data_IF_812467141604
#
_entry.id   IF_812467141604
#
_cell.length_a   1.000
_cell.length_b   1.000
_cell.length_c   1.000
_cell.angle_alpha   90.00
_cell.angle_beta   90.00
_cell.angle_gamma   90.00
#
_symmetry.space_group_name_H-M   'P 1'
#
loop_
_entity.id
_entity.type
_entity.pdbx_description
1 polymer ?
#
# COMPACT_ATOMS: atom_id res chain seq x y z
N UNK A 1 30.91 8.10 5.81
CA UNK A 1 31.29 7.41 4.94
C UNK A 1 30.15 6.51 4.85
N UNK A 2 29.13 6.15 3.96
CA UNK A 2 27.88 5.16 3.47
C UNK A 2 27.91 4.08 4.04
N UNK A 3 26.63 3.79 5.17
CA UNK A 3 26.39 2.67 5.39
C UNK A 3 25.89 1.74 4.52
N UNK A 4 26.35 0.87 3.92
CA UNK A 4 25.45 -0.04 2.88
C UNK A 4 24.67 -1.46 3.86
N UNK A 5 23.74 -0.98 3.71
CA UNK A 5 22.94 -2.23 3.91
C UNK A 5 23.09 -3.31 2.94
N UNK A 6 23.75 -4.18 3.96
CA UNK A 6 24.16 -5.81 3.40
C UNK A 6 22.71 -6.74 4.49
N UNK A 7 21.36 -6.43 3.59
CA UNK A 7 20.54 -7.73 4.31
C UNK A 7 21.18 -9.52 3.75
N UNK A 8 21.50 -9.81 5.04
CA UNK A 8 22.00 -11.22 5.38
C UNK A 8 20.77 -12.23 6.03
N UNK A 9 20.07 -12.72 4.77
CA UNK A 9 18.83 -13.54 4.73
C UNK A 9 19.77 -14.78 6.04
N UNK A 10 18.91 -14.58 7.66
CA UNK A 10 19.18 -15.39 8.27
C UNK A 10 18.18 -16.47 8.64
N UNK A 11 17.74 -17.42 8.51
CA UNK A 11 16.69 -18.53 8.52
C UNK A 11 15.38 -18.91 9.46
N UNK A 12 14.20 -18.79 8.81
CA UNK A 12 13.27 -19.70 9.08
C UNK A 12 12.83 -19.77 10.82
N UNK A 13 13.50 -18.39 11.74
CA UNK A 13 12.95 -18.05 12.76
C UNK A 13 13.00 -17.03 12.86
N UNK A 14 11.95 -16.45 12.70
CA UNK A 14 11.38 -14.97 13.19
C UNK A 14 12.14 -14.02 12.79
N UNK A 15 11.75 -12.87 11.77
CA UNK A 15 12.67 -11.97 11.00
C UNK A 15 12.55 -10.87 12.45
N UNK A 16 13.97 -10.49 12.50
CA UNK A 16 14.12 -9.70 13.72
C UNK A 16 14.38 -8.09 13.29
N UNK A 17 13.72 -7.00 13.27
CA UNK A 17 14.41 -5.63 12.98
C UNK A 17 15.96 -5.36 14.14
N UNK A 18 16.35 -4.84 13.37
CA UNK A 18 17.97 -4.56 13.75
C UNK A 18 17.68 -2.74 13.78
N UNK A 19 18.12 -2.14 14.75
CA UNK A 19 17.96 -0.62 14.61
C UNK A 19 18.96 0.00 15.34
N UNK A 20 20.62 0.15 14.73
CA UNK A 20 21.79 0.56 15.49
C UNK A 20 21.79 1.59 15.53
N UNK A 21 21.60 2.60 16.84
CA UNK A 21 22.26 3.66 16.72
C UNK A 21 23.80 4.21 17.07
N UNK A 22 24.70 5.00 16.61
CA UNK A 22 26.15 4.92 16.66
C UNK A 22 25.88 6.58 17.56
N UNK A 23 26.57 5.94 19.02
CA UNK A 23 27.32 6.94 19.79
C UNK A 23 28.86 7.10 19.98
N UNK A 24 29.06 8.01 19.92
CA UNK A 24 30.88 8.37 20.37
C UNK A 24 30.73 8.85 21.51
N UNK A 25 31.47 7.69 22.48
CA UNK A 25 32.24 8.40 23.82
C UNK A 25 32.96 8.85 24.12
N UNK A 26 33.26 10.21 24.73
CA UNK A 26 34.51 10.65 25.28
C UNK A 26 35.31 9.97 25.67
N UNK A 27 36.51 10.23 25.99
CA UNK A 27 37.82 9.71 26.55
C UNK A 27 37.65 8.84 28.07
N UNK A 28 38.19 7.51 28.22
CA UNK A 28 37.79 6.36 29.36
C UNK A 28 38.74 7.21 30.20
N UNK A 29 39.32 7.59 31.46
CA UNK A 29 40.70 7.60 32.16
C UNK A 29 40.63 5.59 32.42
N UNK A 30 41.10 4.96 31.63
CA UNK A 30 42.25 3.77 32.41
C UNK A 30 43.12 3.59 32.25
N UNK A 31 44.63 3.11 32.44
CA UNK A 31 45.73 3.01 33.08
C UNK A 31 46.35 2.96 31.87
N UNK A 32 45.03 2.58 30.61
CA UNK A 32 45.71 1.76 29.38
C UNK A 32 45.73 2.78 28.17
N UNK A 33 44.90 3.99 28.58
CA UNK A 33 44.35 4.90 27.60
C UNK A 33 43.59 4.32 26.37
N UNK A 34 42.75 3.20 27.07
CA UNK A 34 41.80 2.55 26.33
C UNK A 34 41.17 3.04 25.57
N UNK A 35 40.51 3.98 24.32
CA UNK A 35 39.33 4.70 23.93
C UNK A 35 38.51 3.73 23.33
N UNK A 36 37.51 3.09 23.66
CA UNK A 36 35.70 2.88 22.58
C UNK A 36 36.00 3.80 21.23
N UNK A 37 36.56 2.83 20.38
CA UNK A 37 36.50 3.55 18.78
C UNK A 37 35.01 3.69 18.79
N UNK A 38 33.73 2.74 18.52
CA UNK A 38 32.55 3.17 18.45
C UNK A 38 32.06 2.29 19.62
N UNK A 39 30.79 3.08 19.96
CA UNK A 39 29.97 1.92 20.66
C UNK A 39 28.53 1.86 19.94
N UNK A 40 28.31 0.46 19.90
CA UNK A 40 26.29 0.91 18.97
C UNK A 40 25.67 0.37 20.10
N UNK A 41 24.43 0.86 19.86
CA UNK A 41 23.53 0.31 20.39
C UNK A 41 22.50 -0.51 19.32
N UNK A 42 22.24 -1.63 20.29
CA UNK A 42 21.82 -2.43 19.17
C UNK A 42 20.01 -2.42 19.58
N UNK A 43 18.67 -2.95 18.85
CA UNK A 43 17.56 -2.76 19.33
C UNK A 43 17.34 -4.18 18.64
N UNK A 44 16.61 -4.79 19.56
CA UNK A 44 16.13 -6.15 18.86
C UNK A 44 14.44 -6.51 19.23
N UNK A 45 13.86 -6.44 18.02
CA UNK A 45 12.36 -6.64 18.21
C UNK A 45 11.92 -7.75 17.74
N UNK A 46 11.22 -8.70 18.35
CA UNK A 46 10.17 -9.47 17.74
C UNK A 46 9.06 -9.10 17.09
N UNK A 47 9.05 -9.46 15.60
CA UNK A 47 8.18 -9.48 14.40
C UNK A 47 6.72 -10.26 15.04
N UNK A 48 5.78 -10.08 15.27
CA UNK A 48 4.09 -11.27 14.80
C UNK A 48 4.28 -11.04 13.53
N UNK A 49 4.38 -12.26 12.97
CA UNK A 49 4.09 -12.74 11.52
C UNK A 49 2.91 -13.05 11.27
N UNK A 50 2.33 -12.52 10.75
CA UNK A 50 0.77 -12.65 10.11
C UNK A 50 0.54 -12.55 8.53
N UNK A 51 -0.06 -13.92 8.38
CA UNK A 51 0.12 -14.19 7.06
C UNK A 51 -1.94 -14.46 6.46
N UNK A 52 -1.71 -13.26 5.72
CA UNK A 52 -2.68 -12.88 4.84
C UNK A 52 -3.09 -13.01 3.34
N UNK A 53 -4.10 -14.02 3.33
CA UNK A 53 -4.49 -14.15 1.46
C UNK A 53 -5.42 -13.26 0.74
N UNK A 54 -4.70 -12.42 0.26
CA UNK A 54 -5.86 -11.08 -0.62
C UNK A 54 -5.85 -11.29 -2.39
N UNK A 55 -6.90 -10.57 -2.79
CA UNK A 55 -7.11 -10.48 -3.98
C UNK A 55 -6.74 -8.56 -4.34
N UNK A 56 -5.79 -8.76 -5.27
CA UNK A 56 -5.74 -7.04 -6.22
C UNK A 56 -6.48 -6.23 -5.87
N UNK A 57 -7.02 -4.95 -5.37
CA UNK A 57 -8.13 -4.18 -5.81
C UNK A 57 -9.18 -4.07 -4.85
N UNK A 58 -9.05 -5.54 -3.99
CA UNK A 58 -10.49 -5.47 -2.69
C UNK A 58 -9.96 -5.47 -1.21
N UNK A 59 -10.42 -4.76 -0.55
CA UNK A 59 -10.26 -5.05 1.12
C UNK A 59 -10.22 -6.07 1.44
N UNK A 60 -8.93 -6.68 2.12
CA UNK A 60 -9.33 -7.97 2.99
C UNK A 60 -9.09 -7.35 4.83
N UNK A 61 -10.13 -7.46 4.96
CA UNK A 61 -10.13 -7.14 6.91
C UNK A 61 -9.34 -7.95 7.91
N UNK A 62 -8.33 -8.25 8.45
CA UNK A 62 -8.69 -9.25 9.87
C UNK A 62 -8.60 -8.54 11.24
N UNK A 63 -8.38 -9.11 12.34
CA UNK A 63 -8.04 -9.07 13.58
C UNK A 63 -6.93 -8.93 14.38
N UNK A 64 -5.56 -8.27 14.72
CA UNK A 64 -4.64 -8.21 15.40
C UNK A 64 -5.42 -8.39 16.91
N UNK A 65 -4.63 -9.03 17.60
CA UNK A 65 -5.11 -9.26 19.28
C UNK A 65 -3.97 -8.44 19.93
N UNK A 66 -3.93 -6.87 20.83
CA UNK A 66 -3.42 -6.30 21.40
C UNK A 66 -3.65 -6.76 23.08
N UNK A 67 -2.66 -6.54 23.34
CA UNK A 67 -2.41 -7.08 24.74
C UNK A 67 -1.54 -5.90 24.99
N UNK A 68 -2.45 -4.95 26.18
CA UNK A 68 -1.62 -3.86 27.03
C UNK A 68 -1.01 -4.59 27.87
N UNK A 69 0.07 -3.17 28.23
CA UNK A 69 1.10 -3.34 29.39
C UNK A 69 0.90 -3.48 30.59
N UNK A 70 1.59 -3.25 31.80
CA UNK A 70 1.09 -2.90 33.28
C UNK A 70 0.48 -1.28 32.92
N UNK A 71 0.96 -0.43 31.98
CA UNK A 71 0.53 0.89 32.61
C UNK A 71 -0.45 1.56 31.34
N UNK A 72 -1.05 2.23 31.49
CA UNK A 72 -2.26 2.24 30.24
C UNK A 72 -1.21 3.52 29.26
N UNK A 73 -1.57 3.17 28.08
CA UNK A 73 -0.23 3.92 26.67
C UNK A 73 -1.96 4.03 25.53
N UNK A 74 -0.94 5.48 25.50
CA UNK A 74 -1.75 6.27 24.33
C UNK A 74 -0.93 5.59 23.24
N UNK A 75 -1.70 5.12 22.22
CA UNK A 75 -1.04 4.34 20.98
C UNK A 75 -1.73 4.43 19.99
N UNK A 76 -0.57 4.68 18.96
CA UNK A 76 -0.88 4.73 17.65
C UNK A 76 -0.14 3.98 16.27
N UNK A 77 -0.82 3.57 15.44
CA UNK A 77 -0.28 2.20 14.64
C UNK A 77 0.10 3.17 13.42
N UNK A 78 1.25 2.53 12.79
CA UNK A 78 2.17 2.88 11.50
C UNK A 78 2.58 1.99 10.39
N UNK A 79 2.17 1.79 9.25
CA UNK A 79 2.24 0.91 8.42
C UNK A 79 3.27 1.61 7.47
N UNK A 80 4.39 0.71 7.25
CA UNK A 80 5.08 0.79 6.10
C UNK A 80 4.28 1.00 4.42
N UNK A 81 3.58 0.86 4.48
CA UNK A 81 2.51 0.85 3.43
C UNK A 81 1.34 1.14 3.68
N UNK A 82 1.44 2.47 3.87
CA UNK A 82 0.09 3.43 4.47
C UNK A 82 -1.54 3.48 3.22
N UNK A 83 -1.07 3.15 1.96
CA UNK A 83 -1.58 3.30 0.52
C UNK A 83 -2.18 1.51 0.33
N UNK A 84 -1.73 0.94 1.32
CA UNK A 84 -2.25 -1.02 0.88
C UNK A 84 -2.75 -1.43 1.83
N UNK A 85 -2.44 -0.70 3.08
CA UNK A 85 -2.48 -1.44 4.79
C UNK A 85 -3.12 -0.16 5.43
N UNK A 86 -4.27 -0.29 5.94
CA UNK A 86 -5.07 0.76 6.96
C UNK A 86 -5.37 0.19 8.01
N UNK A 87 -5.42 1.16 9.15
CA UNK A 87 -5.64 0.36 10.73
C UNK A 87 -6.51 1.25 11.30
N UNK A 88 -7.96 -0.15 11.90
CA UNK A 88 -8.84 1.03 12.82
C UNK A 88 -8.60 0.38 13.84
N UNK A 89 -8.47 1.68 15.07
CA UNK A 89 -8.42 3.22 14.59
C UNK A 89 -7.41 3.52 13.67
N UNK A 90 -7.70 4.63 13.04
CA UNK A 90 -6.24 5.00 12.44
C UNK A 90 -5.55 6.31 13.24
N UNK A 91 -6.43 6.91 14.29
CA UNK A 91 -6.04 8.11 15.00
C UNK A 91 -5.64 7.29 16.73
N UNK A 92 -4.91 8.21 17.31
CA UNK A 92 -4.06 7.99 18.62
C UNK A 92 -5.39 7.02 19.08
N UNK A 93 -5.55 5.90 20.27
CA UNK A 93 -6.39 5.30 21.42
C UNK A 93 -5.91 4.94 22.21
N UNK A 94 -6.84 4.63 23.37
CA UNK A 94 -5.76 4.28 24.87
C UNK A 94 -6.30 2.86 24.83
N UNK A 95 -4.92 2.30 24.96
CA UNK A 95 -4.93 0.51 25.62
C UNK A 95 -5.12 0.71 27.07
N UNK A 96 -5.64 0.06 27.29
CA UNK A 96 -6.01 0.22 28.70
C UNK A 96 -5.13 -1.40 29.09
N UNK A 97 -4.46 -0.78 30.68
CA UNK A 97 -3.66 -2.05 31.37
C UNK A 97 -3.91 -3.16 31.39
N UNK A 98 -3.21 -4.10 30.83
CA UNK A 98 -3.35 -5.50 30.94
C UNK A 98 -4.87 -5.89 29.93
N UNK A 99 -5.39 -4.87 29.70
CA UNK A 99 -6.36 -5.22 28.46
C UNK A 99 -6.10 -5.94 27.00
N UNK A 100 -7.49 -6.84 26.62
CA UNK A 100 -6.89 -7.41 25.39
C UNK A 100 -7.96 -7.09 24.50
N UNK A 101 -7.39 -6.16 23.57
CA UNK A 101 -8.35 -5.27 22.43
C UNK A 101 -7.91 -5.87 21.30
N UNK A 102 -9.16 -6.13 19.93
CA UNK A 102 -8.74 -6.22 18.47
C UNK A 102 -8.48 -4.76 17.85
N UNK A 103 -6.99 -5.34 17.37
CA UNK A 103 -6.72 -4.19 16.09
C UNK A 103 -7.09 -4.55 15.12
N UNK A 104 -7.96 -3.98 14.13
CA UNK A 104 -8.49 -4.13 12.87
C UNK A 104 -7.89 -3.64 11.62
N UNK A 105 -7.17 -4.61 10.68
CA UNK A 105 -6.67 -3.83 9.95
C UNK A 105 -7.58 -4.24 8.39
N UNK A 106 -6.69 -3.69 7.48
CA UNK A 106 -7.68 -3.66 6.13
C UNK A 106 -6.34 -3.48 5.39
N UNK A 107 -6.42 -4.63 4.47
CA UNK A 107 -5.47 -5.06 2.99
C UNK A 107 -5.90 -4.76 1.78
N UNK A 108 -5.53 -4.02 1.16
CA UNK A 108 -5.77 -4.28 -0.17
C UNK A 108 -4.70 -3.69 -0.99
N UNK A 109 -4.21 -4.99 -1.50
CA UNK A 109 -3.10 -4.76 -2.42
C UNK A 109 -3.23 -4.27 -3.73
N UNK A 110 -1.91 -3.42 -4.15
CA UNK A 110 -2.52 -2.52 -5.80
C UNK A 110 -1.58 -3.64 -6.45
N UNK A 111 -1.01 -4.52 -6.35
CA UNK A 111 0.07 -5.48 -7.15
C UNK A 111 -0.40 -7.14 -6.67
N UNK A 112 -0.43 -7.97 -7.71
CA UNK A 112 -0.55 -9.47 -7.04
C UNK A 112 0.63 -9.83 -6.78
N UNK A 113 1.04 -10.86 -6.60
CA UNK A 113 2.68 -11.15 -5.56
C UNK A 113 2.43 -11.31 -4.03
N UNK A 114 3.70 -11.66 -3.21
CA UNK A 114 3.63 -11.62 -2.11
C UNK A 114 4.52 -10.12 -1.80
N UNK A 115 3.97 -9.36 -0.87
CA UNK A 115 4.48 -7.93 0.17
C UNK A 115 4.80 -8.23 1.42
N UNK A 116 5.72 -7.97 1.85
CA UNK A 116 6.11 -7.93 3.21
C UNK A 116 5.80 -6.59 4.04
N UNK A 117 4.76 -6.08 5.14
CA UNK A 117 4.30 -4.76 5.28
C UNK A 117 4.49 -4.98 6.62
N UNK A 118 5.29 -3.97 7.22
CA UNK A 118 5.38 -3.53 8.49
C UNK A 118 4.65 -2.73 9.56
N UNK A 119 4.00 -3.09 10.34
CA UNK A 119 2.99 -2.63 11.42
C UNK A 119 3.81 -2.25 12.41
N UNK A 120 3.63 -1.00 12.95
CA UNK A 120 4.10 -0.54 14.55
C UNK A 120 3.17 -0.27 14.94
N UNK A 121 2.88 -0.73 16.15
CA UNK A 121 2.11 0.16 17.46
C UNK A 121 3.31 0.90 18.42
N UNK A 122 3.30 2.19 18.39
CA UNK A 122 3.75 3.15 19.15
C UNK A 122 3.29 3.63 19.97
N UNK A 123 3.80 4.08 21.55
CA UNK A 123 3.35 4.62 22.62
C UNK A 123 3.87 6.37 21.96
N UNK A 124 2.60 7.05 21.89
CA UNK A 124 3.06 8.53 21.65
C UNK A 124 3.43 9.34 22.40
N UNK A 125 3.68 8.98 23.57
CA UNK A 125 3.74 9.85 24.96
C UNK A 125 5.16 9.67 25.03
N UNK A 126 5.67 8.25 25.19
CA UNK A 126 7.43 7.70 24.94
C UNK A 126 7.64 7.65 24.21
N UNK A 127 6.85 7.57 22.84
CA UNK A 127 8.02 7.60 21.70
C UNK A 127 8.38 5.81 21.65
N UNK A 128 7.69 4.88 22.44
CA UNK A 128 8.46 3.91 22.44
C UNK A 128 7.61 2.56 21.57
N UNK A 129 8.17 1.51 21.24
CA UNK A 129 7.83 0.04 20.40
C UNK A 129 6.70 -0.50 21.27
N UNK A 130 5.61 -0.72 20.97
CA UNK A 130 4.60 -0.88 22.01
C UNK A 130 4.01 -3.14 21.50
N UNK A 131 4.07 -2.92 20.25
CA UNK A 131 3.98 -4.11 19.35
C UNK A 131 4.48 -3.70 17.84
N UNK A 132 4.84 -4.72 17.04
CA UNK A 132 5.33 -4.69 15.71
C UNK A 132 4.98 -5.88 15.03
N UNK A 133 4.37 -5.82 14.01
CA UNK A 133 4.27 -7.12 12.82
C UNK A 133 4.59 -7.22 11.95
N UNK A 134 5.09 -8.35 11.41
CA UNK A 134 5.20 -8.29 9.87
C UNK A 134 4.15 -9.31 9.14
N UNK A 135 3.06 -8.26 8.54
CA UNK A 135 1.90 -8.69 7.47
C UNK A 135 2.28 -9.26 6.24
N UNK A 136 2.49 -10.37 5.96
CA UNK A 136 2.56 -11.20 4.59
C UNK A 136 1.43 -11.55 4.09
N UNK A 137 1.29 -10.57 3.44
CA UNK A 137 0.11 -10.68 2.25
C UNK A 137 0.66 -11.36 0.58
N UNK A 138 0.04 -12.05 0.73
CA UNK A 138 -0.37 -12.60 -0.52
C UNK A 138 -1.81 -12.82 -1.72
N UNK A 139 -1.25 -11.79 -2.38
CA UNK A 139 -2.18 -11.33 -3.14
C UNK A 139 -2.33 -12.50 -4.54
N UNK A 140 -3.58 -12.77 -5.14
CA UNK A 140 -3.86 -12.97 -6.34
C UNK A 140 -4.02 -12.12 -7.46
N UNK A 141 -4.10 -12.44 -8.95
CA UNK A 141 -4.76 -11.41 -9.62
C UNK A 141 -6.42 -11.14 -9.41
N UNK A 142 -7.29 -10.81 -9.40
CA UNK A 142 -8.97 -10.63 -9.66
C UNK A 142 -9.09 -11.17 -11.30
N UNK A 143 -10.08 -11.36 -11.59
CA UNK A 143 -10.94 -12.14 -12.40
C UNK A 143 -11.03 -10.66 -13.68
N UNK A 144 -10.23 -10.31 -14.75
CA UNK A 144 -10.64 -10.01 -15.59
C UNK A 144 -12.21 -9.87 -16.13
N UNK A 145 -12.86 -9.10 -16.64
CA UNK A 145 -14.38 -9.36 -16.93
C UNK A 145 -14.51 -8.17 -18.31
N UNK A 146 -13.54 -7.46 -18.33
CA UNK A 146 -13.22 -6.96 -19.85
C UNK A 146 -12.17 -6.40 -19.84
N UNK A 147 -11.74 -6.35 -21.16
CA UNK A 147 -10.58 -5.61 -21.67
C UNK A 147 -10.79 -4.41 -22.85
N UNK A 148 -10.00 -3.40 -22.67
CA UNK A 148 -10.30 -2.31 -23.61
C UNK A 148 -8.21 -2.06 -24.04
N UNK A 149 -8.49 -1.52 -25.23
CA UNK A 149 -7.11 -1.44 -25.40
C UNK A 149 -7.00 0.23 -25.98
N UNK A 150 -6.43 0.96 -25.22
CA UNK A 150 -6.38 2.73 -25.22
C UNK A 150 -5.01 2.89 -26.13
N UNK A 151 -4.69 3.60 -27.19
CA UNK A 151 -3.57 4.79 -27.87
C UNK A 151 -3.99 6.21 -26.96
N UNK A 152 -2.54 6.51 -26.51
CA UNK A 152 -1.98 7.25 -26.13
C UNK A 152 -1.02 8.25 -27.15
N UNK A 153 -1.04 9.30 -27.53
CA UNK A 153 0.14 9.94 -27.87
C UNK A 153 0.63 10.66 -26.40
N UNK A 154 1.63 10.28 -26.78
CA UNK A 154 2.76 11.07 -26.68
C UNK A 154 3.04 12.66 -26.31
N UNK A 155 2.88 13.48 -25.28
CA UNK A 155 3.05 14.74 -25.23
C UNK A 155 2.67 15.15 -24.12
N UNK A 156 2.76 16.28 -23.69
CA UNK A 156 2.76 17.25 -22.12
C UNK A 156 1.39 17.35 -21.83
N UNK A 157 0.11 16.90 -22.75
CA UNK A 157 -1.37 16.97 -22.02
C UNK A 157 -1.78 15.77 -21.78
N UNK A 158 -2.30 15.32 -20.39
CA UNK A 158 -3.01 13.95 -19.94
C UNK A 158 -3.94 13.66 -21.63
N UNK A 159 -4.71 12.00 -21.25
CA UNK A 159 -5.63 11.90 -22.15
C UNK A 159 -6.90 11.83 -21.30
N UNK A 160 -8.09 12.38 -21.47
CA UNK A 160 -9.76 11.92 -20.68
C UNK A 160 -10.19 10.52 -22.13
N UNK A 161 -10.51 9.80 -21.52
CA UNK A 161 -11.21 8.71 -21.78
C UNK A 161 -12.40 8.30 -21.31
N UNK A 162 -13.50 7.58 -21.60
CA UNK A 162 -14.52 7.12 -20.87
C UNK A 162 -14.91 5.54 -21.55
N UNK A 163 -15.22 4.81 -20.24
CA UNK A 163 -15.42 3.32 -20.57
C UNK A 163 -17.21 2.96 -20.04
N UNK A 164 -17.80 2.25 -20.36
CA UNK A 164 -19.16 2.26 -19.36
C UNK A 164 -19.12 0.62 -18.58
N UNK A 165 -19.96 1.48 -17.78
CA UNK A 165 -20.39 0.02 -17.06
C UNK A 165 -22.24 -0.41 -16.81
N UNK A 166 -22.65 -1.12 -16.85
CA UNK A 166 -23.80 -1.31 -17.10
C UNK A 166 -24.48 -2.70 -15.67
N UNK A 167 -25.52 -1.97 -14.29
CA UNK A 167 -25.63 -2.40 -13.30
C UNK A 167 -26.66 -3.48 -13.52
N UNK A 168 -25.82 -4.92 -13.54
CA UNK A 168 -26.74 -6.11 -13.92
C UNK A 168 -27.68 -6.55 -13.15
N UNK A 169 -28.01 -5.95 -11.79
CA UNK A 169 -28.72 -6.05 -10.77
C UNK A 169 -30.40 -5.48 -11.16
N UNK A 170 -31.16 -5.74 -10.67
CA UNK A 170 -32.66 -5.13 -10.79
C UNK A 170 -32.84 -4.13 -9.25
N UNK A 171 -31.84 -4.01 -9.00
CA UNK A 171 -31.68 -2.69 -7.92
C UNK A 171 -30.78 -1.91 -7.80
N UNK A 172 -30.97 -0.14 -7.56
CA UNK A 172 -29.76 0.56 -7.99
C UNK A 172 -28.75 0.36 -6.70
N UNK A 173 -27.64 0.19 -7.32
CA UNK A 173 -26.24 -0.16 -6.50
C UNK A 173 -25.25 1.20 -6.28
N UNK A 174 -24.48 1.49 -5.61
CA UNK A 174 -23.23 2.23 -5.00
C UNK A 174 -21.98 1.29 -5.40
N UNK A 175 -20.97 1.97 -6.02
CA UNK A 175 -20.04 1.63 -6.36
C UNK A 175 -18.82 2.32 -6.25
N UNK A 176 -17.96 2.11 -5.68
CA UNK A 176 -16.29 2.64 -5.72
C UNK A 176 -15.53 2.19 -6.54
N UNK A 177 -14.37 2.90 -7.00
CA UNK A 177 -13.54 2.72 -8.35
C UNK A 177 -12.08 3.07 -7.85
N UNK A 178 -11.35 1.64 -7.97
CA UNK A 178 -10.43 1.57 -7.49
C UNK A 178 -8.97 1.55 -8.49
N UNK A 179 -7.76 1.97 -8.77
CA UNK A 179 -6.62 1.50 -9.88
C UNK A 179 -5.15 1.01 -8.93
N UNK A 180 -4.76 -0.23 -9.80
CA UNK A 180 -3.94 -0.43 -9.37
C UNK A 180 -2.67 0.28 -9.77
N UNK A 181 -2.38 1.74 -10.59
CA UNK A 181 -1.88 2.29 -11.12
C UNK A 181 -2.47 3.83 -11.31
N UNK A 182 -2.74 4.88 -10.02
CA UNK A 182 -3.28 5.78 -9.82
C UNK A 182 -1.71 6.62 -10.25
N UNK A 183 -0.71 6.35 -10.01
CA UNK A 183 0.11 7.42 -10.99
C UNK A 183 -0.13 7.18 -12.46
N UNK A 184 -0.79 6.73 -12.96
CA UNK A 184 -1.34 6.83 -14.47
C UNK A 184 -2.78 6.89 -14.91
N UNK A 185 -3.84 6.43 -14.02
CA UNK A 185 -4.68 6.67 -14.06
C UNK A 185 -5.85 7.43 -12.88
N UNK A 186 -6.30 8.62 -13.43
CA UNK A 186 -7.29 9.21 -12.06
C UNK A 186 -8.59 9.08 -12.92
N UNK A 187 -9.79 8.62 -11.78
CA UNK A 187 -11.12 8.83 -12.41
C UNK A 187 -11.44 9.94 -11.96
N UNK A 188 -12.71 10.37 -13.28
CA UNK A 188 -13.07 11.70 -12.67
C UNK A 188 -14.11 12.05 -11.48
N UNK A 189 -14.66 10.74 -11.17
CA UNK A 189 -15.71 10.60 -9.61
C UNK A 189 -14.96 9.51 -8.76
N UNK A 190 -14.63 9.11 -7.97
CA UNK A 190 -14.14 7.81 -7.20
C UNK A 190 -15.54 6.88 -7.01
N UNK A 191 -16.51 7.04 -7.12
CA UNK A 191 -17.98 6.50 -6.61
C UNK A 191 -18.98 7.05 -7.77
N UNK A 192 -19.71 5.92 -7.60
CA UNK A 192 -21.06 6.25 -8.52
C UNK A 192 -22.54 5.52 -8.22
N UNK A 193 -23.27 5.83 -8.41
CA UNK A 193 -24.49 5.09 -8.72
C UNK A 193 -25.61 4.59 -9.92
N UNK A 194 -25.98 3.45 -9.86
CA UNK A 194 -26.49 3.36 -11.17
C UNK A 194 -27.72 2.36 -10.81
N UNK A 195 -28.66 2.58 -11.65
CA UNK A 195 -30.31 2.44 -11.31
C UNK A 195 -30.10 0.75 -11.59
N UNK A 196 -31.28 0.07 -11.64
CA UNK A 196 -31.36 -1.15 -12.29
C UNK A 196 -31.36 -0.99 -14.01
N UNK A 197 -30.40 -2.07 -14.39
CA UNK A 197 -30.23 -2.24 -15.74
C UNK A 197 -29.17 -1.33 -16.42
N UNK A 198 -29.36 -0.07 -15.41
CA UNK A 198 -28.95 1.19 -16.24
C UNK A 198 -27.39 1.32 -16.42
N UNK A 199 -27.00 1.84 -17.50
CA UNK A 199 -25.27 1.76 -17.63
C UNK A 199 -25.16 3.36 -17.44
N UNK A 200 -23.86 3.43 -16.79
CA UNK A 200 -22.96 4.30 -16.32
C UNK A 200 -22.01 4.51 -17.03
N UNK A 201 -21.26 5.85 -17.09
CA UNK A 201 -19.92 6.33 -18.22
C UNK A 201 -19.00 7.06 -16.97
N UNK A 202 -18.51 5.87 -17.19
CA UNK A 202 -17.01 6.05 -16.01
C UNK A 202 -16.05 7.38 -16.81
N UNK A 203 -15.58 8.23 -16.33
CA UNK A 203 -14.61 9.29 -17.12
C UNK A 203 -13.54 9.09 -16.43
N UNK A 204 -12.05 8.81 -17.11
CA UNK A 204 -11.17 8.33 -17.34
C UNK A 204 -9.91 9.33 -17.79
N UNK A 205 -8.74 9.68 -16.67
CA UNK A 205 -7.99 10.81 -16.82
C UNK A 205 -6.09 10.12 -16.86
N UNK A 206 -5.92 9.40 -17.83
CA UNK A 206 -4.58 9.32 -17.93
C UNK A 206 -3.39 10.47 -18.02
N UNK A 207 -2.59 9.76 -17.41
CA UNK A 207 -1.24 10.75 -17.32
C UNK A 207 -0.55 10.87 -18.74
N UNK A 208 0.06 12.13 -18.93
CA UNK A 208 0.86 11.86 -20.24
C UNK A 208 1.99 11.00 -20.07
N UNK A 209 2.49 10.25 -21.07
CA UNK A 209 3.60 9.59 -21.07
C UNK A 209 4.68 10.37 -21.66
N UNK A 210 5.70 10.24 -20.83
CA UNK A 210 7.14 10.64 -20.99
C UNK A 210 7.70 9.65 -21.75
N UNK A 211 7.54 8.56 -22.06
CA UNK A 211 8.08 7.11 -22.92
C UNK A 211 7.21 6.67 -23.55
N UNK A 212 7.36 5.87 -24.90
CA UNK A 212 6.38 4.68 -25.68
C UNK A 212 6.80 4.01 -24.73
N UNK A 213 5.52 2.56 -24.53
CA UNK A 213 5.48 2.09 -23.73
C UNK A 213 4.25 1.46 -24.32
N UNK A 214 3.71 0.01 -23.50
CA UNK A 214 2.78 -0.44 -22.93
C UNK A 214 2.54 -0.73 -21.33
N UNK A 215 1.47 -0.15 -20.88
CA UNK A 215 0.94 -0.49 -19.60
C UNK A 215 -0.09 -1.01 -19.36
N UNK A 216 -0.43 -2.33 -18.77
CA UNK A 216 -1.89 -2.41 -18.34
C UNK A 216 -2.00 -2.08 -16.71
N UNK A 217 -3.46 -1.58 -16.78
CA UNK A 217 -4.13 -0.76 -15.74
C UNK A 217 -5.32 -1.52 -15.74
N UNK A 218 -5.35 -1.91 -14.19
CA UNK A 218 -6.61 -2.41 -13.53
C UNK A 218 -7.75 -1.52 -13.19
N UNK A 219 -9.07 -1.39 -13.39
CA UNK A 219 -9.76 -0.71 -12.67
C UNK A 219 -10.43 -1.65 -12.32
N UNK A 220 -10.54 -1.51 -10.71
CA UNK A 220 -11.36 -2.05 -9.79
C UNK A 220 -12.80 -1.51 -9.61
N UNK A 221 -13.98 -2.71 -9.97
CA UNK A 221 -15.56 -2.01 -9.57
C UNK A 221 -15.78 -2.27 -8.33
N UNK A 222 -15.90 -1.76 -7.05
CA UNK A 222 -16.42 -2.43 -5.86
C UNK A 222 -17.48 -2.06 -5.19
N UNK A 223 -17.73 -2.79 -4.77
CA UNK A 223 -19.47 -2.25 -3.65
C UNK A 223 -19.24 -1.90 -2.77
N UNK A 224 -20.42 -1.91 -2.32
CA UNK A 224 -20.16 -0.54 -1.08
C UNK A 224 -19.26 -1.23 0.22
N UNK A 225 -19.37 -3.03 0.52
CA UNK A 225 -18.52 -3.48 1.38
C UNK A 225 -17.00 -3.72 0.93
N UNK A 226 -16.60 -3.18 -0.53
CA UNK A 226 -15.52 -2.81 -0.77
C UNK A 226 -15.31 -4.36 -1.43
N UNK A 227 -16.48 -5.12 -1.80
CA UNK A 227 -16.04 -6.38 -2.48
C UNK A 227 -15.93 -6.51 -3.94
N UNK A 228 -15.04 -7.18 -4.88
CA UNK A 228 -14.79 -6.69 -6.19
C UNK A 228 -15.80 -7.21 -7.01
N UNK A 229 -16.56 -6.70 -7.79
CA UNK A 229 -17.89 -6.75 -8.45
C UNK A 229 -17.31 -7.12 -9.65
N UNK A 230 -16.81 -6.15 -10.37
CA UNK A 230 -15.76 -6.46 -12.08
C UNK A 230 -14.58 -5.43 -11.88
N UNK A 231 -13.74 -6.49 -12.75
CA UNK A 231 -12.15 -6.01 -12.66
C UNK A 231 -12.11 -5.49 -14.60
N UNK A 232 -11.68 -4.40 -14.68
CA UNK A 232 -11.82 -3.99 -15.99
C UNK A 232 -10.29 -4.17 -16.46
N UNK A 233 -9.65 -4.55 -17.45
CA UNK A 233 -8.20 -4.20 -17.77
C UNK A 233 -7.99 -3.07 -18.79
N UNK A 234 -7.36 -2.13 -19.28
CA UNK A 234 -6.86 -1.30 -20.00
C UNK A 234 -5.63 -1.32 -20.23
N UNK A 235 -4.91 -2.01 -21.77
CA UNK A 235 -3.82 -1.70 -22.65
C UNK A 235 -4.14 -0.43 -22.45
N UNK A 236 -2.98 -0.10 -22.21
CA UNK A 236 -2.27 1.66 -22.42
C UNK A 236 -1.13 1.63 -23.58
N UNK A 237 -1.27 1.94 -24.99
CA UNK A 237 -0.32 1.97 -25.48
C UNK A 237 0.27 3.69 -25.65
N UNK A 238 1.60 3.80 -24.99
CA UNK A 238 2.04 5.21 -25.41
C UNK A 238 2.84 5.16 -26.51
N UNK A 239 2.04 6.28 -27.76
CA UNK A 239 2.89 6.22 -28.99
C UNK A 239 3.66 7.59 -29.10
N UNK A 240 4.41 7.85 -29.92
CA UNK A 240 5.12 8.83 -30.16
C UNK A 240 4.53 9.84 -31.33
N UNK A 241 3.81 11.22 -30.97
CA UNK A 241 3.56 11.87 -31.80
C UNK A 241 3.92 11.88 -33.46
N UNK A 242 3.61 11.04 -33.97
CA UNK A 242 4.51 10.98 -35.47
C UNK A 242 4.24 12.17 -36.25
N UNK A 243 5.13 13.38 -36.01
CA UNK A 243 5.65 14.54 -36.85
C UNK A 243 5.51 14.18 -38.41
N UNK A 244 4.63 13.92 -38.96
CA UNK A 244 4.67 13.90 -40.63
C UNK A 244 5.55 14.96 -41.37
N UNK A 245 6.36 15.56 -41.68
CA UNK A 245 7.30 16.08 -42.50
C UNK A 245 6.73 17.15 -42.95
N UNK A 246 7.31 18.46 -42.48
CA UNK A 246 7.53 19.60 -42.92
C UNK A 246 8.59 19.69 -44.31
N UNK A 247 7.75 19.79 -45.40
CA UNK A 247 8.30 19.95 -46.52
C UNK A 247 9.88 20.95 -46.83
N UNK A 248 10.74 20.77 -47.18
CA UNK A 248 11.87 21.56 -47.35
C UNK A 248 11.09 22.65 -48.69
N UNK A 249 11.36 23.67 -48.64
CA UNK A 249 10.99 25.03 -49.30
C UNK A 249 13.26 25.23 -49.64
#
# INVERSE_FOLDING_TARGET
MRCNREERSIGKHGLQNLACRRHIAGPTSDRWLAAPIQIWQIYVHSLKRVDVSCITGQVTQISLVLRGTQVVRKVRAYSSHPQELKVDPESVFVLPPNGIQDLHIAVRPLKAGSKFIYLNLVDVDQHQLVASWLVCALSRNPIISKAFEITISTGEKGCNKRITYTNPYQTRKRYSLHTNRADLLQFKEDTFEVGAGETYTIGLRFAPGESSGQEEILIFINDHEDKNEETFCVKVNYEQANTKGSLKA
#
